data_IF_968194317212
#
_entry.id   IF_968194317212
#
_cell.length_a   1.000
_cell.length_b   1.000
_cell.length_c   1.000
_cell.angle_alpha   90.00
_cell.angle_beta   90.00
_cell.angle_gamma   90.00
#
_symmetry.space_group_name_H-M   'P 1'
#
loop_
_entity.id
_entity.type
_entity.pdbx_description
1 polymer ?
#
# COMPACT_ATOMS: atom_id res chain seq x y z
N UNK A 1 -23.76 -16.64 9.62
CA UNK A 1 -22.55 -17.60 8.87
C UNK A 1 -22.94 -18.27 8.20
N UNK A 2 -23.37 -19.56 8.45
CA UNK A 2 -23.90 -20.60 7.91
C UNK A 2 -24.30 -20.43 5.69
N UNK A 3 -25.17 -19.26 5.76
CA UNK A 3 -26.02 -19.74 4.61
C UNK A 3 -24.77 -18.49 3.82
N UNK A 4 -23.97 -17.91 3.78
CA UNK A 4 -23.34 -17.10 3.53
C UNK A 4 -21.82 -18.15 2.76
N UNK A 5 -21.74 -18.86 3.65
CA UNK A 5 -20.40 -19.37 3.55
C UNK A 5 -20.91 -20.63 2.80
N UNK A 6 -22.65 -21.00 3.01
CA UNK A 6 -22.84 -22.85 2.23
C UNK A 6 -22.74 -21.82 0.40
N UNK A 7 -23.52 -20.55 0.27
CA UNK A 7 -23.71 -20.13 -1.03
C UNK A 7 -22.08 -19.63 -1.96
N UNK A 8 -21.25 -19.34 -0.34
CA UNK A 8 -19.82 -18.86 -1.62
C UNK A 8 -19.32 -20.64 -1.45
N UNK A 9 -19.52 -21.61 -0.92
CA UNK A 9 -19.05 -22.96 -1.42
C UNK A 9 -19.54 -23.14 -2.75
N UNK A 10 -20.40 -22.97 -3.23
CA UNK A 10 -21.68 -23.16 -4.63
C UNK A 10 -21.32 -22.46 -5.31
N UNK A 11 -20.23 -20.96 -5.39
CA UNK A 11 -19.42 -20.48 -6.26
C UNK A 11 -18.74 -20.65 -7.75
N UNK A 12 -18.84 -20.82 -9.04
CA UNK A 12 -17.69 -21.51 -9.72
C UNK A 12 -15.89 -21.00 -9.60
N UNK A 13 -15.11 -21.51 -9.06
CA UNK A 13 -13.69 -21.42 -9.13
C UNK A 13 -13.07 -20.26 -9.63
N UNK A 14 -12.66 -18.80 -8.98
CA UNK A 14 -12.21 -17.99 -9.30
C UNK A 14 -13.24 -16.54 -9.11
N UNK A 15 -14.53 -17.30 -8.81
CA UNK A 15 -15.66 -15.86 -8.91
C UNK A 15 -15.44 -15.04 -7.37
N UNK A 16 -15.12 -15.49 -6.68
CA UNK A 16 -15.46 -14.90 -5.41
C UNK A 16 -14.16 -14.28 -5.61
N UNK A 17 -12.63 -14.50 -6.18
CA UNK A 17 -11.32 -13.33 -6.34
C UNK A 17 -11.68 -12.35 -6.87
N UNK A 18 -12.81 -13.04 -7.83
CA UNK A 18 -12.77 -11.58 -8.65
C UNK A 18 -13.29 -10.46 -8.51
N UNK A 19 -14.62 -11.23 -7.89
CA UNK A 19 -15.08 -10.15 -6.87
C UNK A 19 -14.49 -9.57 -5.84
N UNK A 20 -13.66 -9.65 -5.03
CA UNK A 20 -13.17 -9.57 -3.82
C UNK A 20 -11.83 -8.40 -4.53
N UNK A 21 -11.02 -8.74 -5.70
CA UNK A 21 -10.25 -7.65 -6.17
C UNK A 21 -11.05 -6.68 -6.70
N UNK A 22 -12.26 -6.50 -7.38
CA UNK A 22 -13.08 -5.46 -7.94
C UNK A 22 -13.62 -4.52 -6.63
N UNK A 23 -13.84 -5.53 -5.65
CA UNK A 23 -14.22 -4.23 -4.45
C UNK A 23 -13.27 -4.01 -3.82
N UNK A 24 -12.12 -4.14 -3.80
CA UNK A 24 -10.78 -3.90 -3.25
C UNK A 24 -10.11 -2.43 -4.54
N UNK A 25 -10.65 -2.52 -5.56
CA UNK A 25 -10.21 -0.93 -6.51
C UNK A 25 -10.73 0.02 -5.76
N UNK A 26 -11.47 0.30 -5.14
CA UNK A 26 -12.69 1.39 -4.72
C UNK A 26 -11.40 2.07 -3.67
N UNK A 27 -11.31 0.88 -3.05
CA UNK A 27 -10.61 1.48 -1.38
C UNK A 27 -8.96 1.59 -1.65
N UNK A 28 -8.40 0.77 -3.21
CA UNK A 28 -7.09 0.99 -3.66
C UNK A 28 -6.65 2.41 -3.96
N UNK A 29 -7.78 3.06 -4.90
CA UNK A 29 -7.90 4.04 -5.41
C UNK A 29 -7.66 5.41 -4.61
N UNK A 30 -8.25 5.03 -3.24
CA UNK A 30 -9.03 6.20 -2.41
C UNK A 30 -7.43 6.29 -1.84
N UNK A 31 -6.93 4.84 -1.05
CA UNK A 31 -5.34 4.85 -0.49
C UNK A 31 -4.83 5.55 -1.69
N UNK A 32 -4.32 5.32 -2.64
CA UNK A 32 -3.17 5.78 -3.71
C UNK A 32 -3.36 7.01 -3.74
N UNK A 33 -4.72 7.68 -4.07
CA UNK A 33 -4.87 9.31 -4.19
C UNK A 33 -4.75 9.69 -2.76
N UNK A 34 -4.67 9.19 -1.48
CA UNK A 34 -3.85 10.19 -0.21
C UNK A 34 -2.72 10.00 -0.10
N UNK A 35 -2.08 8.90 -0.85
CA UNK A 35 -0.96 8.17 -0.76
C UNK A 35 -0.04 9.79 -1.36
N UNK A 36 -0.65 10.38 -2.87
CA UNK A 36 0.09 10.91 -3.73
C UNK A 36 0.09 12.15 -3.87
N UNK A 37 -1.00 12.63 -2.78
CA UNK A 37 -1.76 14.11 -2.59
C UNK A 37 -0.65 14.63 -2.09
N UNK A 38 -0.05 14.34 -1.10
CA UNK A 38 1.19 15.68 -0.46
C UNK A 38 1.85 15.84 -1.12
N UNK A 39 2.41 16.75 -1.79
CA UNK A 39 4.13 16.64 -2.70
C UNK A 39 4.82 16.58 -1.69
N UNK A 40 5.11 17.09 -0.18
CA UNK A 40 5.80 16.92 0.31
C UNK A 40 6.59 15.44 0.99
N UNK A 41 5.72 14.43 0.47
CA UNK A 41 5.36 13.19 1.22
C UNK A 41 5.15 12.14 -0.16
N UNK A 42 5.26 12.59 -1.39
CA UNK A 42 4.82 12.01 -2.41
C UNK A 42 5.57 10.56 -2.77
N UNK A 43 7.01 11.38 -2.90
CA UNK A 43 8.23 10.02 -3.36
C UNK A 43 7.81 9.32 -2.23
N UNK A 44 7.53 9.18 -0.92
CA UNK A 44 7.29 8.16 -0.13
C UNK A 44 6.33 7.07 -0.66
N UNK A 45 5.09 7.57 -0.81
CA UNK A 45 3.61 6.80 -0.81
C UNK A 45 4.07 6.16 -2.08
N UNK A 46 4.37 6.87 -3.11
CA UNK A 46 5.24 5.77 -4.34
C UNK A 46 5.75 4.99 -4.23
N UNK A 47 6.96 5.60 -3.30
CA UNK A 47 8.26 3.79 -2.69
C UNK A 47 7.10 2.65 -2.11
N UNK A 48 6.40 3.36 -1.35
CA UNK A 48 5.45 2.22 -0.47
C UNK A 48 4.52 1.29 -1.22
N UNK A 49 3.48 1.81 -2.39
CA UNK A 49 3.04 1.43 -3.63
C UNK A 49 3.65 0.13 -4.07
N UNK A 50 5.05 1.16 -4.71
CA UNK A 50 5.90 0.14 -5.91
C UNK A 50 6.25 -1.27 -4.89
N UNK A 51 7.00 -1.19 -3.70
CA UNK A 51 6.81 -2.05 -2.66
C UNK A 51 5.99 -3.16 -2.64
N UNK A 52 5.11 -2.51 -1.95
CA UNK A 52 3.96 -3.28 -1.61
C UNK A 52 3.24 -3.79 -3.06
N UNK A 53 3.48 -3.21 -4.31
CA UNK A 53 2.96 -4.65 -5.55
C UNK A 53 4.04 -5.43 -6.20
N UNK A 54 5.24 -5.06 -5.94
CA UNK A 54 6.09 -5.82 -6.22
C UNK A 54 6.07 -7.65 -5.71
N UNK A 55 5.20 -7.97 -5.00
CA UNK A 55 4.94 -9.60 -4.30
C UNK A 55 6.42 -9.50 -3.62
N UNK A 56 6.99 -9.22 -3.60
CA UNK A 56 8.56 -9.00 -2.68
C UNK A 56 8.63 -9.41 -1.14
N UNK A 57 8.67 -10.88 -0.81
CA UNK A 57 8.79 -11.33 0.32
C UNK A 57 10.65 -11.47 1.20
N UNK A 58 10.74 -11.36 2.16
CA UNK A 58 12.11 -11.10 3.14
C UNK A 58 11.50 -11.17 4.23
N UNK A 59 12.66 -12.46 4.66
CA UNK A 59 12.36 -13.35 5.90
C UNK A 59 11.03 -13.51 6.32
N UNK A 60 10.18 -14.15 5.59
CA UNK A 60 8.72 -14.42 5.54
C UNK A 60 7.80 -13.28 5.53
N UNK A 61 8.22 -12.35 5.82
CA UNK A 61 6.86 -10.96 5.36
C UNK A 61 6.92 -10.68 4.19
N UNK A 62 6.06 -10.61 3.82
CA UNK A 62 4.96 -10.05 2.96
C UNK A 62 5.63 -8.72 2.27
N UNK A 63 5.29 -7.94 1.15
CA UNK A 63 5.85 -6.81 0.35
C UNK A 63 5.10 -6.22 1.59
N UNK A 64 3.93 -6.32 1.51
CA UNK A 64 2.97 -4.89 2.41
C UNK A 64 3.90 -4.40 3.03
N UNK A 65 4.35 -5.28 4.13
CA UNK A 65 4.94 -4.99 5.25
C UNK A 65 6.15 -4.14 4.95
N UNK A 66 7.26 -4.24 3.74
CA UNK A 66 8.44 -3.78 3.66
C UNK A 66 8.03 -2.84 2.48
N UNK A 67 6.56 -2.26 2.06
CA UNK A 67 6.56 -1.18 1.45
C UNK A 67 6.09 -0.23 2.47
N UNK A 68 5.23 -0.26 3.49
CA UNK A 68 5.14 0.68 4.65
C UNK A 68 6.41 1.29 5.25
N UNK A 69 7.33 -0.01 5.78
CA UNK A 69 8.69 0.08 5.89
C UNK A 69 9.57 1.20 4.92
N UNK A 70 9.34 0.85 3.75
CA UNK A 70 10.45 1.56 2.75
C UNK A 70 9.99 2.96 2.72
N UNK A 71 8.61 3.21 2.44
CA UNK A 71 8.10 4.65 2.52
C UNK A 71 8.36 5.50 3.40
N UNK A 72 8.47 5.22 5.08
CA UNK A 72 8.52 5.27 6.31
C UNK A 72 9.93 5.96 6.37
N UNK A 73 11.28 5.13 5.72
CA UNK A 73 12.44 5.50 5.83
C UNK A 73 12.73 6.64 4.91
N UNK A 74 12.13 6.24 3.71
CA UNK A 74 12.08 7.90 2.59
C UNK A 74 11.65 9.02 2.98
N UNK A 75 10.45 9.03 3.48
CA UNK A 75 9.86 9.74 4.78
C UNK A 75 10.29 10.45 5.71
N UNK A 76 11.25 9.72 6.08
CA UNK A 76 12.09 10.29 7.54
C UNK A 76 13.52 10.82 6.66
N UNK A 77 14.14 10.31 5.79
CA UNK A 77 15.06 11.12 4.92
C UNK A 77 14.53 12.15 4.61
N UNK A 78 13.41 12.35 3.83
CA UNK A 78 13.34 13.65 3.10
C UNK A 78 12.48 14.77 4.42
N UNK A 79 12.55 14.10 5.36
CA UNK A 79 11.58 15.17 6.49
C UNK A 79 13.17 15.64 6.85
N UNK A 80 14.52 15.17 7.66
CA UNK A 80 15.71 15.57 8.07
C UNK A 80 16.46 16.21 6.59
N UNK A 81 16.37 15.84 5.32
CA UNK A 81 16.59 16.81 4.60
C UNK A 81 16.27 18.10 4.91
N UNK A 82 15.00 18.50 4.73
CA UNK A 82 14.42 19.96 4.76
C UNK A 82 14.58 20.48 6.20
N UNK A 83 14.87 19.63 7.26
CA UNK A 83 14.91 20.53 8.55
C UNK A 83 16.63 21.16 8.39
N UNK A 84 17.60 20.54 7.74
CA UNK A 84 19.18 20.84 7.83
C UNK A 84 19.46 21.96 6.45
N UNK A 85 17.90 22.20 5.81
CA UNK A 85 18.10 23.43 4.83
C UNK A 85 18.05 24.51 5.42
N UNK A 86 17.61 24.20 6.59
CA UNK A 86 17.27 25.41 7.36
C UNK A 86 17.80 26.34 8.25
N UNK A 87 19.44 26.29 8.45
CA UNK A 87 19.89 26.99 8.65
C UNK A 87 20.73 27.99 7.85
N UNK A 88 20.76 29.01 7.83
CA UNK A 88 20.93 30.60 7.33
C UNK A 88 21.41 30.97 8.43
N UNK A 89 22.90 31.58 7.96
CA UNK A 89 23.76 32.08 9.42
C UNK A 89 23.02 33.69 9.75
#
# INVERSE_FOLDING_TARGET
AGLVTAAARSAPEGLIETIAGLALLGTFASAAAAALTDAGSREAGAVTLVVAASGVTVAGVGAAFWGLVAGLVVLAALRIERGRRHSPA
#
